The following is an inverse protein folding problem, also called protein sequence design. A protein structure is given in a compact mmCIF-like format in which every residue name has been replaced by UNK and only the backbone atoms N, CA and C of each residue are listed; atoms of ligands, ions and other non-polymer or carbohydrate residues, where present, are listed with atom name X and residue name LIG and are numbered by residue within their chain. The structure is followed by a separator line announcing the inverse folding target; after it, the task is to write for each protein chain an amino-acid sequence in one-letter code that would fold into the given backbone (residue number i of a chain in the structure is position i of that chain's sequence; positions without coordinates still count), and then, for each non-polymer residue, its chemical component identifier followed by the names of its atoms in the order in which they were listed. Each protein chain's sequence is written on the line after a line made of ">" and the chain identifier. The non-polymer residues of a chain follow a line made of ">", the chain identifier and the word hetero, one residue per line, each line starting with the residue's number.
data_IF_805475338475
#
_entry.id   IF_805475338475
#
_cell.length_a   1.000
_cell.length_b   1.000
_cell.length_c   1.000
_cell.angle_alpha   90.00
_cell.angle_beta   90.00
_cell.angle_gamma   90.00
#
_symmetry.space_group_name_H-M   'P 1'
#
loop_
_entity.id
_entity.type
_entity.pdbx_description
1 polymer ?
#
# COMPACT_ATOMS: atom_id res chain seq x y z
N UNK A 1 7.87 -31.93 -29.04
CA UNK A 1 7.96 -30.53 -28.76
C UNK A 1 8.28 -30.40 -27.48
N UNK A 2 9.50 -29.68 -26.95
CA UNK A 2 10.24 -29.85 -26.12
C UNK A 2 9.55 -28.70 -24.95
N UNK A 3 8.35 -28.51 -24.10
CA UNK A 3 7.83 -27.54 -22.93
C UNK A 3 9.69 -27.31 -22.21
N UNK A 4 10.07 -26.25 -22.80
CA UNK A 4 11.23 -25.17 -22.23
C UNK A 4 10.30 -24.53 -20.93
N UNK A 5 10.63 -25.01 -19.84
CA UNK A 5 9.94 -24.34 -18.62
C UNK A 5 10.67 -23.13 -18.90
N UNK A 6 9.57 -21.86 -18.69
CA UNK A 6 9.63 -20.52 -19.20
C UNK A 6 9.39 -20.10 -17.33
N UNK A 7 10.79 -19.46 -16.57
CA UNK A 7 9.56 -18.92 -15.77
C UNK A 7 9.03 -17.18 -16.19
N UNK A 8 8.37 -16.87 -15.68
CA UNK A 8 7.33 -15.47 -15.93
C UNK A 8 8.52 -14.47 -15.33
N UNK A 9 9.28 -13.68 -15.83
CA UNK A 9 10.19 -12.87 -15.67
C UNK A 9 9.07 -11.63 -15.54
N UNK A 10 8.49 -11.63 -14.43
CA UNK A 10 7.10 -10.51 -14.21
C UNK A 10 7.10 -10.24 -12.88
N UNK A 11 7.61 -10.60 -11.77
CA UNK A 11 7.51 -10.37 -10.47
C UNK A 11 8.23 -8.98 -9.55
N UNK A 12 9.06 -8.68 -10.28
CA UNK A 12 9.47 -6.94 -10.49
C UNK A 12 8.28 -6.32 -10.92
N UNK A 13 7.09 -6.60 -11.91
CA UNK A 13 6.42 -6.02 -12.00
C UNK A 13 4.67 -5.84 -11.36
N UNK A 14 5.22 -6.88 -10.06
CA UNK A 14 3.59 -7.27 -8.91
C UNK A 14 3.32 -6.21 -8.47
N UNK A 15 4.72 -6.30 -7.34
CA UNK A 15 4.88 -5.14 -6.20
C UNK A 15 4.81 -3.81 -6.82
N UNK A 16 5.23 -3.22 -8.34
CA UNK A 16 4.83 -2.30 -9.22
C UNK A 16 3.45 -1.84 -9.42
N UNK A 17 2.50 -3.07 -9.52
CA UNK A 17 1.04 -2.38 -9.76
C UNK A 17 0.95 -1.10 -8.98
N UNK A 18 -0.20 -0.52 -9.10
CA UNK A 18 -0.96 0.73 -8.24
C UNK A 18 -1.35 0.28 -7.36
N UNK A 19 -2.32 -0.82 -7.25
CA UNK A 19 -3.12 -1.47 -6.38
C UNK A 19 -2.32 -1.84 -5.35
N UNK A 20 -1.22 -2.81 -6.01
CA UNK A 20 -0.62 -2.84 -5.05
C UNK A 20 0.49 -2.14 -3.98
N UNK A 21 0.85 -1.50 -4.54
CA UNK A 21 1.68 -0.08 -4.05
C UNK A 21 0.74 0.54 -2.95
N UNK A 22 -0.18 0.49 -3.28
CA UNK A 22 -1.45 1.31 -2.25
C UNK A 22 -1.80 0.74 -1.35
N UNK A 23 -1.94 -0.60 -1.16
CA UNK A 23 -2.01 -1.40 -0.43
C UNK A 23 -0.50 -1.60 0.69
N UNK A 24 0.41 -1.72 0.20
CA UNK A 24 1.99 -1.68 0.88
C UNK A 24 2.04 -0.26 1.60
N UNK A 25 1.18 1.15 1.03
CA UNK A 25 1.29 2.20 1.51
C UNK A 25 0.54 2.41 2.90
N UNK A 26 -0.49 1.82 2.76
CA UNK A 26 -1.28 1.35 4.29
C UNK A 26 -0.76 0.44 5.05
N UNK A 27 0.10 -0.73 4.55
CA UNK A 27 0.68 -1.36 5.58
C UNK A 27 2.08 -0.69 6.18
N UNK A 28 2.10 -0.10 5.14
CA UNK A 28 4.04 1.15 5.90
C UNK A 28 3.60 1.96 7.29
N UNK A 29 2.34 2.74 6.70
CA UNK A 29 1.81 3.54 7.82
C UNK A 29 1.41 2.82 9.26
N UNK A 30 0.37 2.11 9.11
CA UNK A 30 1.00 0.90 10.38
C UNK A 30 1.78 1.03 11.08
N UNK A 31 2.72 0.48 10.67
CA UNK A 31 4.22 0.43 10.87
C UNK A 31 5.34 1.80 11.21
N UNK A 32 4.82 2.82 10.41
CA UNK A 32 5.46 4.05 10.31
C UNK A 32 5.01 4.81 10.00
N UNK A 33 3.71 5.54 11.14
CA UNK A 33 3.03 6.99 10.57
C UNK A 33 4.04 8.41 10.53
N UNK A 34 5.37 8.28 10.14
CA UNK A 34 5.99 9.08 9.72
C UNK A 34 6.39 8.88 8.31
N UNK A 35 6.10 8.09 7.77
CA UNK A 35 6.11 7.94 6.40
C UNK A 35 5.04 8.78 5.83
N UNK A 36 5.52 10.38 5.15
CA UNK A 36 4.55 11.02 4.07
C UNK A 36 4.56 10.43 2.71
N UNK A 37 5.39 9.96 2.67
CA UNK A 37 5.38 9.30 1.14
C UNK A 37 4.39 8.53 0.64
N UNK A 38 4.09 6.88 1.55
CA UNK A 38 3.04 6.66 1.67
C UNK A 38 1.75 6.69 2.28
N UNK A 39 1.71 8.24 3.07
CA UNK A 39 1.04 8.61 3.67
C UNK A 39 -0.10 9.37 2.45
N UNK A 40 0.57 10.33 1.70
CA UNK A 40 0.41 10.91 0.34
C UNK A 40 -0.20 9.94 -0.83
N UNK A 41 0.21 8.92 -0.88
CA UNK A 41 -0.28 8.40 -1.63
C UNK A 41 -1.79 7.15 -1.22
N UNK A 42 -2.38 7.37 0.11
CA UNK A 42 -3.11 6.65 0.14
C UNK A 42 -4.49 7.27 0.90
N UNK A 43 -3.83 8.89 1.12
CA UNK A 43 -4.18 9.65 1.79
C UNK A 43 -6.33 9.77 1.16
N UNK A 44 -6.18 10.07 -0.08
CA UNK A 44 -7.21 9.79 -1.07
C UNK A 44 -7.42 8.49 -1.83
N UNK A 45 -7.41 7.57 -1.28
CA UNK A 45 -7.41 6.11 -2.18
C UNK A 45 -7.96 5.38 -1.02
N UNK A 46 -9.03 4.87 -1.45
CA UNK A 46 -10.15 5.18 -2.17
C UNK A 46 -10.72 6.66 -2.03
N UNK A 47 -11.18 7.29 -2.79
CA UNK A 47 -11.75 8.62 -2.81
C UNK A 47 -12.16 9.45 -1.70
N UNK A 48 -11.81 10.01 -0.95
CA UNK A 48 -12.23 10.56 0.42
C UNK A 48 -12.57 12.43 0.32
N UNK A 49 -12.79 12.52 -1.01
CA UNK A 49 -13.02 14.10 -0.88
C UNK A 49 -11.51 14.77 -0.96
N UNK A 50 -10.75 14.78 -0.29
CA UNK A 50 -8.82 15.30 -0.26
C UNK A 50 -8.68 15.76 -1.41
N UNK A 51 -8.66 17.21 -2.06
CA UNK A 51 -8.19 17.95 -3.08
C UNK A 51 -6.91 18.02 -2.63
N UNK A 52 -5.91 18.22 -4.30
CA UNK A 52 -4.24 19.01 -3.82
C UNK A 52 -4.23 20.23 -2.74
N UNK A 53 -5.05 21.19 -2.55
CA UNK A 53 -5.04 22.61 -1.82
C UNK A 53 -5.12 22.03 -0.11
N UNK A 54 -6.02 21.25 0.02
CA UNK A 54 -6.02 20.69 1.43
C UNK A 54 -4.54 19.68 1.67
N UNK A 55 -3.75 19.20 0.47
CA UNK A 55 -2.75 18.10 0.65
C UNK A 55 -1.82 19.35 1.03
N UNK A 56 -1.71 20.12 -0.01
CA UNK A 56 -0.68 21.50 0.42
C UNK A 56 -0.83 22.46 1.67
N UNK A 57 -1.80 22.69 1.96
CA UNK A 57 -2.25 22.66 3.86
C UNK A 57 -1.83 22.27 4.67
N UNK A 58 -1.64 21.16 4.47
CA UNK A 58 -1.72 19.88 5.51
C UNK A 58 0.49 19.56 5.47
N UNK A 59 0.56 19.61 4.32
CA UNK A 59 2.03 20.02 4.57
C UNK A 59 2.61 21.41 4.72
N UNK A 60 1.96 22.55 4.49
CA UNK A 60 2.47 23.68 5.34
C UNK A 60 2.48 23.69 6.97
N UNK A 61 1.47 23.06 7.86
CA UNK A 61 1.34 22.62 8.92
C UNK A 61 2.11 21.43 9.70
N UNK A 62 2.23 20.63 8.59
CA UNK A 62 3.51 19.52 9.01
C UNK A 62 5.04 20.65 9.48
N UNK A 63 5.07 20.99 7.94
CA UNK A 63 6.07 22.03 8.02
C UNK A 63 6.50 22.83 9.35
N UNK A 64 5.56 23.41 9.83
CA UNK A 64 5.15 24.70 11.03
C UNK A 64 5.64 24.06 12.18
N UNK A 65 5.03 23.24 12.47
CA UNK A 65 5.23 22.14 13.35
C UNK A 65 6.25 21.04 13.57
N UNK A 66 7.28 21.06 12.50
CA UNK A 66 8.39 20.16 12.61
C UNK A 66 8.20 18.46 13.30
N UNK A 67 6.60 18.22 11.94
CA UNK A 67 6.07 16.75 12.57
C UNK A 67 6.06 15.99 11.24
N UNK A 68 5.56 14.73 11.06
CA UNK A 68 4.81 14.24 10.19
C UNK A 68 3.41 14.68 9.27
N UNK A 69 3.48 14.54 8.43
CA UNK A 69 1.82 14.56 7.64
C UNK A 69 0.40 14.05 8.62
N UNK A 70 0.62 13.07 9.04
CA UNK A 70 -0.38 12.28 9.85
C UNK A 70 -0.81 13.00 11.30
N UNK A 71 0.39 13.33 11.85
CA UNK A 71 0.46 14.28 13.04
C UNK A 71 0.22 15.32 12.83
N UNK A 72 0.10 16.09 11.84
CA UNK A 72 0.04 17.48 11.38
C UNK A 72 -2.11 17.54 11.30
N UNK A 73 -2.41 16.72 11.04
CA UNK A 73 -4.01 16.32 10.93
C UNK A 73 -4.58 17.17 11.69
N UNK A 74 -4.35 16.98 13.19
CA UNK A 74 -5.46 17.43 14.31
C UNK A 74 -5.28 19.19 14.00
N UNK A 75 -4.08 19.53 13.86
CA UNK A 75 -3.90 21.12 13.05
C UNK A 75 -4.34 21.98 12.25
N UNK A 76 -4.16 21.17 11.02
CA UNK A 76 -4.41 21.29 9.30
C UNK A 76 -5.11 22.50 9.12
N UNK A 77 -4.74 23.69 8.65
CA UNK A 77 -5.91 24.85 8.55
C UNK A 77 -6.40 24.43 7.33
N UNK A 78 -7.42 23.37 7.32
CA UNK A 78 -8.54 23.66 6.23
C UNK A 78 -9.99 23.65 6.11
N UNK A 79 -10.73 23.48 5.20
CA UNK A 79 -12.15 23.36 5.13
C UNK A 79 -12.78 22.26 6.27
N UNK A 80 -13.77 22.58 7.19
CA UNK A 80 -14.10 21.80 7.76
C UNK A 80 -14.89 20.60 7.42
N UNK A 81 -15.35 20.43 6.26
CA UNK A 81 -15.07 18.88 5.29
C UNK A 81 -14.18 18.20 4.99
N UNK A 82 -12.61 19.04 4.65
CA UNK A 82 -11.97 18.16 4.81
C UNK A 82 -10.79 17.75 5.78
N UNK A 83 -11.40 18.54 6.78
CA UNK A 83 -11.02 18.37 8.41
C UNK A 83 -11.48 16.79 8.81
N UNK A 84 -12.90 17.07 8.93
CA UNK A 84 -13.77 15.87 8.82
C UNK A 84 -13.27 14.79 8.42
N UNK A 85 -12.91 14.53 6.72
CA UNK A 85 -12.30 13.56 6.31
C UNK A 85 -10.67 13.03 6.78
N UNK A 86 -10.10 13.85 6.84
CA UNK A 86 -9.24 14.28 7.58
C UNK A 86 -8.43 13.06 8.58
N UNK A 87 -9.95 13.64 9.88
CA UNK A 87 -9.59 12.79 11.16
C UNK A 87 -11.06 11.45 10.82
N UNK A 88 -11.65 11.33 10.02
CA UNK A 88 -12.03 9.91 10.15
C UNK A 88 -11.20 8.46 9.40
N UNK A 89 -9.66 9.57 8.70
CA UNK A 89 -9.11 8.63 7.50
C UNK A 89 -8.11 8.55 8.74
N UNK A 90 -7.78 9.38 9.73
CA UNK A 90 -6.68 9.08 11.22
C UNK A 90 -7.02 8.24 12.10
N UNK A 91 -8.76 8.29 12.26
CA UNK A 91 -9.04 7.37 13.58
C UNK A 91 -8.96 5.92 12.98
N UNK A 92 -9.77 5.69 11.29
CA UNK A 92 -9.57 4.49 11.00
C UNK A 92 -7.84 3.60 10.71
N UNK A 93 -6.83 4.89 10.40
CA UNK A 93 -5.60 3.97 11.08
C UNK A 93 -4.91 4.28 12.48
N UNK A 94 -5.95 4.73 13.24
CA UNK A 94 -5.38 4.57 14.74
C UNK A 94 -5.82 2.96 15.14
N UNK A 95 -7.31 2.72 14.76
CA UNK A 95 -7.88 1.69 14.85
C UNK A 95 -7.11 0.27 14.74
N UNK A 96 -6.52 0.50 13.22
CA UNK A 96 -5.95 -0.66 12.67
C UNK A 96 -4.50 -0.68 13.45
N UNK A 97 -3.94 0.79 13.93
CA UNK A 97 -2.57 -0.09 14.78
C UNK A 97 -2.83 -0.48 15.62
N UNK A 98 -3.59 -0.36 16.99
CA UNK A 98 -4.16 -0.68 18.12
C UNK A 98 -4.47 -2.18 17.51
N UNK A 99 -5.14 -2.68 16.57
CA UNK A 99 -5.18 -4.24 16.63
C UNK A 99 -4.54 -4.76 15.71
N UNK A 100 -3.69 -4.23 15.22
CA UNK A 100 -2.82 -5.11 13.96
C UNK A 100 -1.74 -6.34 14.79
N UNK A 101 -1.21 -5.86 15.92
CA UNK A 101 -1.06 -7.20 16.89
C UNK A 101 -1.32 -8.08 17.25
N UNK A 102 -3.32 -8.15 17.15
CA UNK A 102 -3.33 -8.94 17.15
C UNK A 102 -4.07 -9.81 16.27
N UNK A 103 -3.85 -9.03 15.16
CA UNK A 103 -4.05 -9.73 13.91
C UNK A 103 -3.05 -10.26 13.14
N UNK A 104 -3.27 -11.19 11.97
CA UNK A 104 -2.40 -11.38 10.97
C UNK A 104 -1.96 -11.04 9.57
N UNK A 105 -0.80 -10.64 9.05
CA UNK A 105 -1.01 -9.92 7.89
C UNK A 105 -2.22 -9.98 7.15
N UNK A 106 -2.71 -11.11 6.53
CA UNK A 106 -3.75 -11.49 5.72
C UNK A 106 -4.75 -10.61 6.21
N UNK A 107 -4.98 -11.19 7.84
CA UNK A 107 -6.33 -10.06 8.21
C UNK A 107 -6.04 -8.82 8.13
N UNK A 108 -5.30 -8.14 8.47
CA UNK A 108 -5.01 -6.36 8.01
C UNK A 108 -5.10 -5.95 6.48
N UNK A 109 -4.55 -6.92 5.77
CA UNK A 109 -4.96 -6.79 4.15
C UNK A 109 -6.38 -7.12 4.03
N UNK A 110 -7.43 -7.65 4.18
CA UNK A 110 -8.68 -8.00 4.31
C UNK A 110 -9.49 -7.04 4.59
N UNK A 111 -8.93 -6.60 5.81
CA UNK A 111 -9.65 -5.15 7.22
C UNK A 111 -9.58 -3.71 6.20
N UNK A 112 -8.49 -3.80 5.64
CA UNK A 112 -7.82 -2.73 4.70
C UNK A 112 -8.88 -2.31 3.57
N UNK A 113 -9.02 -3.70 2.94
CA UNK A 113 -9.54 -3.46 1.72
C UNK A 113 -11.57 -3.50 1.90
N UNK A 114 -11.84 -4.42 2.82
CA UNK A 114 -13.09 -4.04 2.96
C UNK A 114 -13.51 -2.36 3.84
N UNK A 115 -12.81 -2.11 4.90
CA UNK A 115 -13.36 -0.65 5.39
C UNK A 115 -13.26 0.71 4.80
N UNK A 116 -12.41 0.18 4.00
CA UNK A 116 -11.76 1.15 2.69
C UNK A 116 -12.65 1.28 1.76
N UNK A 117 -13.93 0.55 1.59
CA UNK A 117 -14.37 -0.12 0.05
C UNK A 117 -13.39 0.28 -1.10
N UNK A 118 -12.60 -0.60 -0.93
CA UNK A 118 -11.42 -0.82 -2.09
C UNK A 118 -11.88 -1.21 -3.35
N UNK A 119 -11.89 -2.91 -2.90
CA UNK A 119 -12.63 -3.34 -4.26
C UNK A 119 -13.81 -3.14 -4.37
N UNK A 120 -14.85 -2.50 -3.36
CA UNK A 120 -16.57 -1.86 -3.88
C UNK A 120 -15.93 -1.25 -4.57
N UNK A 121 -15.14 -0.30 -5.14
CA UNK A 121 -14.63 0.92 -6.01
C UNK A 121 -14.55 0.65 -7.40
N UNK A 122 -13.41 -0.59 -7.44
CA UNK A 122 -13.11 -1.52 -8.30
C UNK A 122 -14.46 -2.15 -8.87
N UNK A 123 -15.24 -2.95 -8.62
CA UNK A 123 -16.29 -3.17 -8.98
C UNK A 123 -17.20 -2.43 -9.59
N UNK A 124 -17.79 -1.25 -8.87
CA UNK A 124 -18.45 0.01 -9.20
C UNK A 124 -17.64 0.02 -10.85
N UNK A 125 -16.75 0.17 -10.93
CA UNK A 125 -15.57 0.42 -12.38
C UNK A 125 -16.32 -0.41 -13.38
N UNK A 126 -17.05 -1.50 -13.51
CA UNK A 126 -17.08 -2.45 -14.31
C UNK A 126 -16.28 -2.43 -15.83
N UNK A 127 -15.08 -2.28 -15.34
CA UNK A 127 -14.14 -2.56 -16.36
C UNK A 127 -13.04 -3.69 -16.21
N UNK A 128 -12.44 -4.63 -17.49
CA UNK A 128 -11.75 -5.29 -17.75
C UNK A 128 -10.33 -4.61 -16.75
N UNK A 129 -9.94 -3.83 -16.96
CA UNK A 129 -9.03 -3.63 -15.74
C UNK A 129 -8.87 -3.41 -14.80
N UNK A 130 -10.45 -3.24 -14.13
CA UNK A 130 -10.69 -3.64 -13.08
C UNK A 130 -11.04 -4.38 -12.24
N UNK A 131 -11.74 -5.70 -12.88
CA UNK A 131 -11.31 -7.71 -12.65
C UNK A 131 -9.74 -7.30 -12.62
N UNK A 132 -9.11 -7.09 -13.40
CA UNK A 132 -7.88 -7.37 -13.14
C UNK A 132 -6.99 -6.77 -11.76
N UNK A 133 -7.17 -6.17 -11.67
CA UNK A 133 -6.63 -5.25 -10.03
C UNK A 133 -7.31 -5.78 -9.46
N UNK A 134 -8.71 -6.44 -8.75
CA UNK A 134 -8.94 -6.91 -7.77
C UNK A 134 -8.20 -8.92 -8.11
N UNK A 135 -7.97 -9.22 -9.25
CA UNK A 135 -7.07 -10.09 -9.69
C UNK A 135 -5.69 -10.21 -8.45
N UNK A 136 -5.20 -9.17 -9.14
CA UNK A 136 -4.04 -8.59 -8.36
C UNK A 136 -4.03 -8.63 -7.11
N UNK A 137 -4.74 -7.68 -6.07
CA UNK A 137 -5.19 -7.82 -4.73
C UNK A 137 -5.62 -9.34 -4.01
N UNK A 138 -5.79 -10.01 -5.06
CA UNK A 138 -6.34 -11.78 -4.32
C UNK A 138 -4.60 -11.91 -4.37
N UNK A 139 -3.96 -12.05 -5.31
CA UNK A 139 -2.73 -12.60 -5.30
C UNK A 139 -1.76 -12.29 -4.41
N UNK A 140 -2.22 -10.90 -4.02
CA UNK A 140 -0.98 -10.20 -2.81
C UNK A 140 -1.99 -11.28 -1.69
N UNK A 141 -2.69 -11.08 -1.35
CA UNK A 141 -3.76 -11.70 -0.52
C UNK A 141 -3.12 -13.17 -0.20
N UNK A 142 -2.74 -13.96 -1.27
CA UNK A 142 -2.10 -15.38 -0.85
C UNK A 142 -0.77 -15.11 -1.19
N UNK A 143 -0.15 -14.12 -1.14
CA UNK A 143 1.40 -14.43 -0.76
C UNK A 143 1.25 -13.79 0.66
N UNK A 144 0.30 -13.13 1.18
CA UNK A 144 0.30 -12.74 2.50
C UNK A 144 0.55 -14.05 3.48
N UNK A 145 -0.56 -14.93 2.83
CA UNK A 145 -0.87 -16.64 3.55
C UNK A 145 0.44 -17.19 3.60
N UNK A 146 0.26 -17.46 2.18
CA UNK A 146 2.02 -18.18 2.19
C UNK A 146 3.32 -17.38 3.32
N UNK A 147 3.49 -16.03 2.87
CA UNK A 147 4.05 -15.58 4.52
C UNK A 147 4.07 -16.23 5.68
N UNK A 148 2.76 -16.09 6.09
CA UNK A 148 2.51 -16.62 7.54
C UNK A 148 2.12 -18.52 7.39
N UNK A 149 2.37 -18.65 6.38
CA UNK A 149 2.49 -20.22 6.98
C UNK A 149 3.75 -20.84 6.78
N UNK A 150 4.99 -19.77 6.22
CA UNK A 150 6.44 -20.22 5.95
C UNK A 150 7.23 -19.61 7.09
N UNK A 151 7.36 -18.51 7.46
CA UNK A 151 7.62 -17.56 7.94
C UNK A 151 7.82 -17.52 9.62
N UNK A 152 8.82 -17.94 10.58
CA UNK A 152 8.89 -17.72 11.75
C UNK A 152 8.87 -16.75 12.38
N UNK A 153 9.18 -15.25 11.90
CA UNK A 153 8.34 -14.50 12.32
C UNK A 153 6.95 -13.55 11.24
N UNK A 154 6.20 -13.76 11.99
CA UNK A 154 4.89 -13.42 11.37
C UNK A 154 4.48 -12.31 11.14
N UNK A 155 5.40 -11.10 11.93
CA UNK A 155 5.13 -9.80 12.20
C UNK A 155 4.74 -9.00 10.76
N UNK A 156 4.50 -8.21 11.15
CA UNK A 156 3.85 -7.06 9.54
C UNK A 156 5.22 -6.51 9.32
N UNK A 157 6.56 -5.83 10.07
CA UNK A 157 7.44 -5.16 9.59
C UNK A 157 8.36 -6.48 8.61
N UNK A 158 8.10 -7.70 9.75
CA UNK A 158 8.78 -9.12 8.49
C UNK A 158 8.41 -9.10 7.53
N UNK A 159 7.15 -9.41 7.16
CA UNK A 159 5.97 -9.25 5.84
C UNK A 159 7.10 -8.17 4.75
N UNK A 160 7.05 -6.79 5.08
CA UNK A 160 7.44 -5.81 4.55
C UNK A 160 8.70 -5.59 3.71
N UNK A 161 9.87 -6.08 4.97
CA UNK A 161 11.25 -6.15 4.96
C UNK A 161 10.97 -7.76 3.55
N UNK A 162 10.27 -8.58 4.09
CA UNK A 162 10.23 -9.55 2.77
C UNK A 162 10.25 -9.32 1.32
N UNK A 163 8.80 -8.18 1.44
CA UNK A 163 8.55 -7.44 -0.05
C UNK A 163 9.86 -7.08 -0.79
N UNK A 164 10.44 -6.21 0.01
CA UNK A 164 11.39 -5.05 -0.32
C UNK A 164 13.00 -6.05 -0.88
N UNK A 165 12.93 -7.14 0.02
CA UNK A 165 14.27 -8.30 -0.40
C UNK A 165 13.42 -8.89 -1.40
N UNK A 166 12.67 -9.47 -1.57
CA UNK A 166 11.84 -10.31 -3.08
C UNK A 166 12.15 -9.08 -3.90
N UNK A 167 12.04 -7.93 -4.08
CA UNK A 167 11.70 -6.99 -5.36
C UNK A 167 13.53 -7.02 -5.35
N UNK A 168 14.13 -6.40 -4.37
CA UNK A 168 15.83 -6.30 -4.94
C UNK A 168 16.22 -7.57 -5.21
N UNK A 169 16.01 -8.71 -4.80
CA UNK A 169 16.64 -9.87 -5.37
C UNK A 169 16.02 -10.16 -7.23
N UNK A 170 15.00 -9.69 -7.56
CA UNK A 170 14.69 -9.77 -8.95
C UNK A 170 15.14 -8.56 -9.41
N UNK A 171 15.33 -7.42 -8.67
CA UNK A 171 16.13 -6.45 -9.71
C UNK A 171 17.61 -6.71 -9.51
N UNK A 172 18.26 -7.36 -8.96
CA UNK A 172 19.79 -7.89 -8.94
C UNK A 172 19.34 -8.87 -10.47
N UNK A 173 18.63 -9.89 -10.57
CA UNK A 173 18.65 -10.78 -11.66
C UNK A 173 18.61 -10.27 -12.71
N UNK A 174 17.77 -9.18 -12.86
CA UNK A 174 17.59 -8.32 -14.55
C UNK A 174 18.94 -7.73 -14.86
N UNK A 175 19.60 -7.33 -13.97
CA UNK A 175 21.05 -6.67 -14.52
C UNK A 175 22.49 -8.07 -14.70
N UNK A 176 21.93 -9.33 -14.32
CA UNK A 176 22.84 -10.21 -14.40
C UNK A 176 22.57 -11.18 -15.59
N UNK A 177 21.27 -10.67 -16.38
CA UNK A 177 21.39 -11.63 -17.74
C UNK A 177 21.13 -10.63 -18.87
N UNK A 178 21.60 -9.29 -19.04
CA UNK A 178 21.11 -9.00 -20.01
C UNK A 178 22.29 -8.31 -20.88
N UNK A 179 22.56 -9.38 -21.89
CA UNK A 179 23.53 -9.15 -23.13
C UNK A 179 22.89 -7.27 -23.61
N UNK A 180 23.40 -6.60 -23.26
CA UNK A 180 23.53 -5.53 -24.37
C UNK A 180 23.78 -5.17 -25.68
N UNK A 181 22.33 -5.28 -26.24
CA UNK A 181 22.51 -4.87 -27.93
C UNK A 181 22.46 -3.54 -28.22
N UNK A 182 23.48 -2.82 -28.47
CA UNK A 182 23.70 -1.69 -28.85
C UNK A 182 23.49 -1.65 -30.65
N UNK A 183 22.59 -0.98 -31.13
CA UNK A 183 22.35 -0.96 -32.66
C UNK A 183 23.36 0.70 -32.85
#
# INVERSE_FOLDING_TARGET
>A
RVRIPYKVVGALRFYDRKEIKDIIAYLRILVNPYDDISFKRIINVPKRGIGAATIEALEATALEKDTSLFFAIDDAKVSQRAKNSLLEFKEFILELIDKKDTMTVSEVINYILEETGYVEELEKEESEQAEGRIENLNEFLNAAYEFEESSEDKSLEAFLAGITLVSDIDLAGEIGESVVLMT
#
